data_IF_310721102036
#
_entry.id   IF_310721102036
#
_cell.length_a   1.000
_cell.length_b   1.000
_cell.length_c   1.000
_cell.angle_alpha   90.00
_cell.angle_beta   90.00
_cell.angle_gamma   90.00
#
_symmetry.space_group_name_H-M   'P 1'
#
loop_
_entity.id
_entity.type
_entity.pdbx_description
1 polymer ?
#
# COMPACT_ATOMS: atom_id res chain seq x y z
N UNK A 1 15.26 56.56 -4.88
CA UNK A 1 14.51 55.92 -6.44
C UNK A 1 13.52 54.74 -6.07
N UNK A 2 12.28 55.21 -6.63
CA UNK A 2 10.91 54.55 -6.17
C UNK A 2 11.16 53.78 -6.92
N UNK A 3 11.14 52.45 -7.04
CA UNK A 3 11.11 50.69 -7.96
C UNK A 3 10.08 51.35 -8.77
N UNK A 4 9.84 50.96 -10.04
CA UNK A 4 8.44 50.91 -10.95
C UNK A 4 8.25 49.81 -10.45
N UNK A 5 7.28 49.49 -10.59
CA UNK A 5 6.15 48.48 -10.35
C UNK A 5 6.08 47.87 -11.71
N UNK A 6 6.35 46.70 -12.34
CA UNK A 6 5.99 45.97 -13.35
C UNK A 6 5.04 44.83 -13.52
N UNK A 7 3.83 44.64 -13.72
CA UNK A 7 3.12 43.67 -13.84
C UNK A 7 3.23 42.74 -15.33
N UNK A 8 3.89 41.65 -14.79
CA UNK A 8 4.41 40.04 -15.93
C UNK A 8 3.03 39.48 -15.78
N UNK A 9 2.57 38.82 -16.83
CA UNK A 9 1.87 37.60 -17.01
C UNK A 9 2.75 36.18 -17.30
N UNK A 10 2.85 35.45 -16.34
CA UNK A 10 3.12 34.13 -16.48
C UNK A 10 2.13 32.77 -16.43
N UNK A 11 2.26 32.03 -17.68
CA UNK A 11 1.29 31.00 -17.13
C UNK A 11 1.55 30.09 -15.46
N UNK A 12 0.34 29.54 -15.85
CA UNK A 12 -0.03 28.78 -14.56
C UNK A 12 1.31 28.58 -13.71
N UNK A 13 1.95 27.06 -14.97
CA UNK A 13 3.12 26.27 -14.24
C UNK A 13 4.09 26.62 -14.47
N UNK A 14 4.72 28.08 -15.17
CA UNK A 14 5.51 29.10 -15.32
C UNK A 14 5.80 30.01 -14.01
N UNK A 15 4.32 30.18 -13.45
CA UNK A 15 4.55 30.76 -12.04
C UNK A 15 5.37 29.97 -10.74
N UNK A 16 4.52 28.57 -11.11
CA UNK A 16 4.99 28.08 -9.72
C UNK A 16 6.55 27.23 -10.43
N UNK A 17 7.26 27.24 -11.26
CA UNK A 17 8.76 26.77 -11.53
C UNK A 17 9.48 27.82 -11.10
N UNK A 18 8.74 29.22 -11.55
CA UNK A 18 9.97 30.31 -11.18
C UNK A 18 9.54 30.73 -9.54
N UNK A 19 8.23 30.13 -8.69
CA UNK A 19 8.56 30.05 -7.31
C UNK A 19 9.27 29.57 -6.53
N UNK A 20 9.71 28.06 -7.44
CA UNK A 20 10.00 26.69 -6.65
C UNK A 20 11.72 27.10 -6.65
N UNK A 21 12.00 27.96 -7.81
CA UNK A 21 13.35 28.27 -8.41
C UNK A 21 13.91 29.77 -7.06
N UNK A 22 13.10 30.35 -6.72
CA UNK A 22 13.26 31.31 -5.69
C UNK A 22 13.64 30.64 -4.22
N UNK A 23 12.31 29.89 -4.20
CA UNK A 23 12.10 29.14 -2.52
C UNK A 23 13.73 28.45 -2.84
N UNK A 24 14.22 27.61 -3.41
CA UNK A 24 15.81 26.94 -3.36
C UNK A 24 16.70 28.05 -3.10
N UNK A 25 16.64 29.37 -3.81
CA UNK A 25 17.27 30.18 -3.26
C UNK A 25 17.10 31.40 -1.77
N UNK A 26 16.04 31.29 -1.39
CA UNK A 26 15.73 32.03 -0.32
C UNK A 26 15.24 33.06 -0.85
N UNK A 27 14.47 33.04 -1.66
CA UNK A 27 13.75 35.04 -2.12
C UNK A 27 13.06 34.81 -2.72
N UNK A 28 11.72 35.88 -2.57
CA UNK A 28 10.86 36.09 -2.71
C UNK A 28 11.03 36.19 -4.29
N UNK A 29 9.88 35.63 -4.88
CA UNK A 29 9.62 35.78 -6.69
C UNK A 29 10.11 36.97 -7.82
N UNK A 30 9.46 38.02 -6.58
CA UNK A 30 10.17 39.34 -7.38
C UNK A 30 11.35 39.80 -7.16
N UNK A 31 12.13 39.46 -5.55
CA UNK A 31 13.11 39.62 -5.68
C UNK A 31 14.07 38.70 -6.54
N UNK A 32 13.87 37.21 -6.70
CA UNK A 32 14.50 36.85 -7.36
C UNK A 32 14.73 37.02 -8.99
N UNK A 33 13.03 37.68 -9.79
CA UNK A 33 12.96 38.21 -11.07
C UNK A 33 14.03 39.15 -10.88
N UNK A 34 13.88 40.21 -10.56
CA UNK A 34 14.41 41.62 -9.98
C UNK A 34 16.02 41.51 -10.31
N UNK A 35 16.45 40.15 -9.58
CA UNK A 35 17.65 39.62 -9.49
C UNK A 35 18.73 39.60 -10.91
N UNK A 36 17.07 38.83 -11.44
CA UNK A 36 18.43 37.74 -13.34
C UNK A 36 17.82 39.25 -14.02
N UNK A 37 17.02 40.16 -13.76
CA UNK A 37 16.91 41.76 -14.73
C UNK A 37 18.25 42.60 -14.13
N UNK A 38 18.33 43.07 -13.22
CA UNK A 38 19.63 43.61 -13.04
C UNK A 38 20.57 43.32 -13.28
N UNK A 39 21.27 41.96 -13.29
CA UNK A 39 21.82 41.04 -13.60
C UNK A 39 22.14 41.43 -14.94
N UNK A 40 21.26 40.86 -15.78
CA UNK A 40 20.88 41.39 -17.56
C UNK A 40 21.20 42.95 -17.88
N UNK A 41 20.79 43.52 -16.97
CA UNK A 41 21.22 45.01 -17.49
C UNK A 41 22.50 45.53 -17.03
N UNK A 42 23.37 45.05 -15.94
CA UNK A 42 24.44 45.63 -15.92
C UNK A 42 25.58 45.00 -16.78
N UNK A 43 25.26 44.01 -17.21
CA UNK A 43 26.26 42.95 -18.25
C UNK A 43 26.40 43.48 -19.45
N UNK A 44 27.48 43.87 -20.40
CA UNK A 44 27.89 44.28 -21.45
C UNK A 44 27.05 43.82 -22.74
N UNK A 45 26.41 42.15 -22.38
CA UNK A 45 25.87 41.03 -23.46
C UNK A 45 24.70 40.81 -22.30
N UNK A 46 23.23 41.51 -22.48
CA UNK A 46 22.39 41.13 -22.05
C UNK A 46 22.03 39.66 -22.51
N UNK A 47 22.37 38.89 -23.56
CA UNK A 47 21.54 37.92 -23.79
C UNK A 47 22.45 36.54 -23.23
N UNK A 48 23.87 36.84 -22.84
CA UNK A 48 24.65 35.59 -22.65
C UNK A 48 24.22 35.70 -20.67
N UNK A 49 23.82 37.03 -20.40
CA UNK A 49 23.68 36.56 -18.80
C UNK A 49 22.17 36.25 -18.54
N UNK A 50 21.36 36.03 -19.53
CA UNK A 50 20.14 35.10 -19.64
C UNK A 50 20.02 34.03 -20.04
N UNK A 51 20.86 33.91 -20.94
CA UNK A 51 21.42 31.92 -20.88
C UNK A 51 22.09 31.97 -19.69
N UNK A 52 22.73 32.36 -18.73
CA UNK A 52 23.32 32.25 -17.89
C UNK A 52 22.42 31.52 -17.03
N UNK A 53 21.22 32.85 -16.87
CA UNK A 53 19.99 32.31 -15.60
C UNK A 53 19.11 31.12 -16.27
N UNK A 54 19.13 31.26 -17.35
CA UNK A 54 17.96 30.09 -18.05
C UNK A 54 18.48 29.19 -17.85
N UNK A 55 19.79 28.40 -17.60
CA UNK A 55 20.90 27.47 -17.30
C UNK A 55 20.82 26.63 -15.78
N UNK A 56 20.99 27.67 -15.03
CA UNK A 56 20.65 27.96 -13.64
C UNK A 56 19.12 27.86 -13.60
N UNK A 57 18.33 28.10 -13.51
CA UNK A 57 16.90 28.09 -13.21
C UNK A 57 16.63 26.18 -13.56
N UNK A 58 17.04 25.88 -14.73
CA UNK A 58 16.75 24.37 -15.55
C UNK A 58 17.61 23.71 -14.33
N UNK A 59 18.78 23.81 -13.65
CA UNK A 59 19.53 22.93 -12.66
C UNK A 59 18.49 22.93 -11.20
N UNK A 60 18.39 24.29 -10.87
CA UNK A 60 17.09 24.01 -9.92
C UNK A 60 16.42 23.55 -9.87
N UNK A 61 15.33 23.56 -11.07
CA UNK A 61 14.08 22.46 -11.61
C UNK A 61 14.75 21.21 -11.42
N UNK A 62 15.73 20.78 -11.50
CA UNK A 62 15.86 19.46 -11.81
C UNK A 62 16.82 18.85 -10.42
N UNK A 63 16.70 19.82 -9.38
CA UNK A 63 17.31 19.60 -8.03
C UNK A 63 15.90 18.90 -7.64
N UNK A 64 15.00 20.03 -7.47
CA UNK A 64 13.29 20.02 -7.19
C UNK A 64 12.63 18.43 -7.52
N UNK A 65 12.79 18.37 -8.99
CA UNK A 65 12.26 17.37 -9.36
C UNK A 65 13.28 15.77 -8.90
N UNK A 66 14.01 15.96 -8.60
CA UNK A 66 14.87 14.50 -8.08
C UNK A 66 14.51 14.43 -6.69
N UNK A 67 14.36 15.27 -6.12
CA UNK A 67 13.85 15.83 -4.52
C UNK A 67 12.18 14.78 -4.72
N UNK A 68 11.43 15.48 -5.40
CA UNK A 68 10.22 14.70 -5.60
C UNK A 68 10.47 13.32 -6.18
N UNK A 69 10.90 12.78 -7.06
CA UNK A 69 11.37 11.79 -7.37
C UNK A 69 12.18 10.20 -6.25
N UNK A 70 12.78 11.10 -5.06
CA UNK A 70 13.13 10.03 -4.47
C UNK A 70 11.97 10.08 -3.44
N UNK A 71 10.68 10.88 -2.91
CA UNK A 71 10.04 10.67 -2.33
C UNK A 71 8.80 9.65 -2.87
N UNK A 72 8.71 9.78 -4.26
CA UNK A 72 7.46 9.09 -4.99
C UNK A 72 8.48 7.50 -4.96
N UNK A 73 9.74 7.51 -5.14
CA UNK A 73 10.37 6.12 -4.65
C UNK A 73 10.32 5.93 -3.57
N UNK A 74 10.25 6.26 -2.10
CA UNK A 74 10.36 6.07 -0.95
C UNK A 74 8.88 5.47 -0.78
N UNK A 75 7.70 6.56 -0.81
CA UNK A 75 6.60 5.68 -1.49
C UNK A 75 5.89 4.73 -2.05
N UNK A 76 6.47 4.40 -2.82
CA UNK A 76 7.09 2.81 -3.78
C UNK A 76 7.61 2.05 -3.03
N UNK A 77 8.50 1.79 -2.29
CA UNK A 77 9.22 1.42 -2.01
C UNK A 77 8.10 0.60 -0.27
N UNK A 78 7.93 1.62 0.37
CA UNK A 78 6.32 1.60 1.48
C UNK A 78 5.30 0.76 1.10
N UNK A 79 4.81 1.08 -0.44
CA UNK A 79 3.85 0.54 -0.67
C UNK A 79 4.22 -1.28 -1.10
N UNK A 80 5.00 -1.17 -1.39
CA UNK A 80 5.94 -3.18 -2.19
C UNK A 80 6.10 -3.73 -0.57
N UNK A 81 6.58 -2.79 0.54
CA UNK A 81 6.58 -3.50 1.63
C UNK A 81 5.47 -3.89 2.28
N UNK A 82 4.16 -2.88 2.26
CA UNK A 82 2.87 -3.26 2.88
C UNK A 82 2.48 -4.72 2.31
N UNK A 83 2.00 -4.77 0.68
CA UNK A 83 2.45 -5.68 0.00
C UNK A 83 2.58 -7.44 0.13
N UNK A 84 4.16 -7.44 0.65
CA UNK A 84 4.44 -8.25 0.74
C UNK A 84 3.52 -8.88 2.58
N UNK A 85 3.68 -7.85 3.44
CA UNK A 85 3.17 -8.13 4.70
C UNK A 85 1.69 -8.42 4.26
N UNK A 86 0.75 -8.14 3.40
CA UNK A 86 -0.10 -8.29 3.12
C UNK A 86 -0.59 -10.11 2.51
N UNK A 87 0.60 -10.23 1.74
CA UNK A 87 0.46 -11.71 1.48
C UNK A 87 0.83 -12.70 2.54
N UNK A 88 1.77 -12.24 3.04
CA UNK A 88 2.44 -13.39 4.53
C UNK A 88 1.15 -13.58 5.28
N UNK A 89 0.39 -12.27 5.50
CA UNK A 89 -0.81 -12.45 6.49
C UNK A 89 -2.26 -13.70 5.82
N UNK A 90 -2.38 -12.91 4.19
CA UNK A 90 -3.07 -14.28 3.73
C UNK A 90 -2.78 -15.15 3.94
N UNK A 91 -0.96 -16.02 3.52
CA UNK A 91 -0.84 -17.28 3.37
C UNK A 91 -1.06 -17.63 5.05
N UNK A 92 -0.98 -16.97 5.98
CA UNK A 92 -1.21 -17.51 7.51
C UNK A 92 -2.34 -17.96 7.41
N UNK A 93 -3.22 -16.91 7.00
CA UNK A 93 -4.48 -16.91 7.16
C UNK A 93 -5.06 -18.29 6.63
N UNK A 94 -4.63 -18.57 5.29
CA UNK A 94 -5.14 -19.55 4.23
C UNK A 94 -4.53 -21.10 5.26
N UNK A 95 -3.45 -21.14 5.65
CA UNK A 95 -2.93 -22.24 6.67
C UNK A 95 -3.89 -22.45 7.49
N UNK A 96 -4.05 -21.62 8.28
CA UNK A 96 -5.13 -21.41 9.62
C UNK A 96 -6.36 -22.15 9.40
N UNK A 97 -6.91 -22.04 8.09
CA UNK A 97 -8.55 -22.13 7.87
C UNK A 97 -8.42 -23.57 7.17
N UNK A 98 -7.53 -24.44 6.37
CA UNK A 98 -6.99 -25.08 5.96
C UNK A 98 -6.52 -26.51 7.67
N UNK A 99 -6.22 -26.28 8.60
CA UNK A 99 -5.95 -26.81 9.73
C UNK A 99 -7.13 -27.00 10.31
N UNK A 100 -7.91 -26.06 10.89
CA UNK A 100 -9.67 -25.72 11.33
C UNK A 100 -10.15 -26.80 10.19
N UNK A 101 -9.99 -26.83 9.25
CA UNK A 101 -10.99 -27.86 8.19
C UNK A 101 -10.51 -29.29 8.11
N UNK A 102 -9.31 -29.35 8.56
CA UNK A 102 -8.57 -30.71 8.50
C UNK A 102 -8.98 -31.24 10.12
N UNK A 103 -9.28 -30.37 11.23
CA UNK A 103 -9.64 -30.86 12.53
C UNK A 103 -11.12 -31.03 12.67
N UNK A 104 -11.71 -30.39 11.92
CA UNK A 104 -13.19 -30.58 11.57
C UNK A 104 -13.75 -31.81 11.16
N UNK A 105 -12.90 -31.76 10.07
CA UNK A 105 -13.21 -33.11 9.85
C UNK A 105 -12.57 -34.93 10.50
N UNK A 106 -11.83 -34.75 11.45
CA UNK A 106 -11.28 -35.58 12.38
C UNK A 106 -12.41 -35.54 13.29
N UNK A 107 -12.58 -34.39 13.54
CA UNK A 107 -14.02 -34.49 14.91
C UNK A 107 -15.01 -35.13 14.30
N UNK A 108 -15.69 -34.43 13.25
CA UNK A 108 -16.90 -35.07 12.09
C UNK A 108 -16.85 -37.00 12.09
N UNK A 109 -15.62 -37.32 11.52
CA UNK A 109 -15.00 -39.14 11.69
C UNK A 109 -14.97 -39.60 13.40
N UNK A 110 -14.53 -38.94 13.97
CA UNK A 110 -14.68 -39.48 15.75
C UNK A 110 -16.30 -39.70 16.04
N UNK A 111 -17.21 -38.45 16.17
CA UNK A 111 -18.43 -38.56 16.04
C UNK A 111 -18.76 -39.76 15.77
N UNK A 112 -18.84 -39.74 14.20
CA UNK A 112 -19.56 -40.53 13.88
C UNK A 112 -19.22 -42.49 13.94
N UNK A 113 -18.24 -42.23 14.48
CA UNK A 113 -17.67 -43.39 15.03
C UNK A 113 -18.06 -43.99 16.25
N UNK A 114 -18.19 -42.99 17.37
CA UNK A 114 -19.28 -43.65 18.19
C UNK A 114 -20.31 -43.68 17.97
N UNK A 115 -20.85 -42.88 17.45
CA UNK A 115 -22.53 -43.18 17.09
C UNK A 115 -22.72 -44.25 16.54
N UNK A 116 -22.03 -44.92 15.46
CA UNK A 116 -22.41 -46.12 15.00
C UNK A 116 -21.64 -47.23 15.97
N UNK A 117 -20.94 -47.24 16.91
CA UNK A 117 -20.32 -47.93 18.23
C UNK A 117 -21.68 -48.38 19.02
N UNK A 118 -22.46 -46.86 18.80
CA UNK A 118 -23.05 -47.12 20.40
C UNK A 118 -24.69 -47.75 19.62
N UNK A 119 -25.04 -47.44 18.62
CA UNK A 119 -26.13 -48.39 17.67
C UNK A 119 -25.34 -49.66 17.60
N UNK A 120 -24.62 -50.25 17.15
CA UNK A 120 -24.08 -51.95 17.23
C UNK A 120 -24.34 -52.27 18.41
N UNK A 121 -23.76 -51.56 19.84
CA UNK A 121 -23.95 -52.04 20.76
C UNK A 121 -25.40 -52.40 21.34
N UNK A 122 -25.98 -50.93 21.38
CA UNK A 122 -27.74 -51.53 21.09
C UNK A 122 -28.59 -52.73 20.86
N UNK A 123 -27.86 -52.72 19.10
CA UNK A 123 -28.12 -53.96 18.51
C UNK A 123 -28.25 -55.29 18.94
N UNK A 124 -26.93 -55.25 19.72
CA UNK A 124 -26.28 -56.60 20.11
C UNK A 124 -27.03 -56.62 21.51
N UNK A 125 -26.96 -55.57 21.67
CA UNK A 125 -27.92 -55.10 23.60
C UNK A 125 -29.48 -56.29 23.27
N UNK A 126 -30.13 -55.71 22.18
CA UNK A 126 -31.31 -56.04 21.79
C UNK A 126 -31.90 -57.97 20.90
N UNK A 127 -30.57 -58.78 21.27
CA UNK A 127 -31.04 -60.10 20.71
C UNK A 127 -32.01 -60.71 21.58
N UNK A 128 -33.40 -61.05 21.58
CA UNK A 128 -34.06 -62.00 22.19
C UNK A 128 -33.64 -62.86 22.78
N UNK A 129 -33.38 -63.17 23.38
CA UNK A 129 -33.40 -64.70 24.15
C UNK A 129 -34.94 -65.19 24.34
N UNK A 130 -34.56 -66.33 23.25
CA UNK A 130 -35.97 -67.30 23.14
C UNK A 130 -35.76 -68.11 24.23
N UNK A 131 -36.34 -67.58 25.55
CA UNK A 131 -37.14 -68.86 26.01
C UNK A 131 -37.19 -70.04 25.43
N UNK A 132 -36.67 -70.89 25.70
CA UNK A 132 -37.55 -72.53 25.47
C UNK A 132 -38.61 -73.04 26.62
N UNK A 133 -39.72 -72.35 25.74
CA UNK A 133 -40.84 -72.97 26.39
C UNK A 133 -41.20 -74.42 25.85
N UNK A 134 -41.39 -75.00 26.62
CA UNK A 134 -41.72 -76.49 26.79
C UNK A 134 -42.50 -76.45 26.96
N UNK A 135 -43.58 -77.11 25.73
CA UNK A 135 -44.96 -77.70 25.83
C UNK A 135 -45.44 -78.55 27.49
N UNK A 136 -46.82 -78.12 27.62
CA UNK A 136 -47.21 -78.94 28.75
C UNK A 136 -47.66 -80.17 27.94
N UNK A 137 -47.86 -80.77 29.05
CA UNK A 137 -48.28 -83.01 29.30
C UNK A 137 -49.67 -82.81 29.16
N UNK A 138 -50.25 -83.22 28.14
CA UNK A 138 -51.18 -83.72 27.75
C UNK A 138 -52.08 -84.39 28.63
N UNK A 139 -52.68 -83.90 29.76
CA UNK A 139 -53.53 -84.92 30.78
C UNK A 139 -55.36 -85.40 30.33
#
# INVERSE_FOLDING_TARGET
MAGKTISVWLKGDEAERFQSAADERALSLPAFLKRAADTALDTPDPREALRAFATELRADLRADLRGEAAKVAEAVALIAERQEELRGLFHRFLNDLNEQQINAVKVAVEVGRQHGQAEAMQAMGAKPSYRSSSPPPLG
#
